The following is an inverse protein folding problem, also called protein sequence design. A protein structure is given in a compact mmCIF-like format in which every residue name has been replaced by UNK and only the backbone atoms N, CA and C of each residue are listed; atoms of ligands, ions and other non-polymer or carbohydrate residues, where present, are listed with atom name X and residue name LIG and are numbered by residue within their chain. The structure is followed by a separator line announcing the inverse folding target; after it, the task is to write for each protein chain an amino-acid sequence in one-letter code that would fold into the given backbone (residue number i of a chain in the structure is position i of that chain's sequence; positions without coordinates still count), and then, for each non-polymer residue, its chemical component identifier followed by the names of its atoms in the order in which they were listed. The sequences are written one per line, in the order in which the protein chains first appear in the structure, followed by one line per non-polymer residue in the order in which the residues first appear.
data_IF_825837753859
#
_entry.id   IF_825837753859
#
_cell.length_a   1.000
_cell.length_b   1.000
_cell.length_c   1.000
_cell.angle_alpha   90.00
_cell.angle_beta   90.00
_cell.angle_gamma   90.00
#
_symmetry.space_group_name_H-M   'P 1'
#
loop_
_entity.id
_entity.type
_entity.pdbx_description
1 polymer ?
#
# COMPACT_ATOMS: atom_id res chain seq x y z
N UNK A 1 13.98 -19.32 -16.76
CA UNK A 1 12.42 -18.85 -16.26
C UNK A 1 13.20 -17.16 -16.52
N UNK A 2 12.29 -16.86 -17.51
CA UNK A 2 12.03 -15.62 -18.42
C UNK A 2 11.66 -14.53 -17.41
N UNK A 3 12.61 -13.60 -16.82
CA UNK A 3 12.26 -12.89 -15.44
C UNK A 3 11.32 -11.83 -16.39
N UNK A 4 11.16 -11.39 -17.45
CA UNK A 4 10.37 -10.83 -18.05
C UNK A 4 8.90 -10.87 -17.63
N UNK A 5 8.37 -12.61 -17.52
CA UNK A 5 7.15 -12.97 -17.43
C UNK A 5 6.42 -13.45 -15.57
N UNK A 6 7.74 -12.69 -14.87
CA UNK A 6 7.31 -13.33 -13.57
C UNK A 6 6.22 -12.61 -13.01
N UNK A 7 5.14 -13.38 -11.86
CA UNK A 7 3.80 -13.10 -11.32
C UNK A 7 4.18 -11.58 -10.72
N UNK A 8 5.72 -11.25 -10.00
CA UNK A 8 5.79 -9.99 -9.36
C UNK A 8 5.95 -9.05 -10.18
N UNK A 9 6.35 -9.26 -11.35
CA UNK A 9 6.36 -7.96 -12.23
C UNK A 9 5.30 -7.49 -13.11
N UNK A 10 4.62 -8.81 -13.46
CA UNK A 10 3.16 -8.38 -13.89
C UNK A 10 1.90 -7.62 -12.95
N UNK A 11 2.82 -8.00 -11.61
CA UNK A 11 1.33 -7.33 -10.43
C UNK A 11 1.58 -6.10 -10.52
N UNK A 12 3.47 -5.89 -9.98
CA UNK A 12 3.90 -4.67 -9.80
C UNK A 12 3.38 -3.68 -10.79
N UNK A 13 3.86 -3.39 -12.40
CA UNK A 13 3.19 -3.27 -12.97
C UNK A 13 1.90 -2.96 -13.64
N UNK A 14 0.88 -3.77 -13.19
CA UNK A 14 -0.13 -3.83 -13.05
C UNK A 14 -0.96 -2.61 -11.84
N UNK A 15 -0.48 -3.25 -10.69
CA UNK A 15 -0.79 -2.48 -9.87
C UNK A 15 -0.38 -0.79 -9.60
N UNK A 16 0.80 -0.68 -10.56
CA UNK A 16 0.83 0.62 -10.83
C UNK A 16 0.36 1.40 -12.01
N UNK A 17 -0.34 0.70 -13.06
CA UNK A 17 -0.99 1.13 -13.63
C UNK A 17 -2.85 1.39 -12.98
N UNK A 18 -2.82 0.75 -12.15
CA UNK A 18 -3.96 0.93 -11.23
C UNK A 18 -4.00 2.55 -10.42
N UNK A 19 -3.25 2.09 -9.81
CA UNK A 19 -2.82 3.44 -8.83
C UNK A 19 -2.45 4.63 -9.70
N UNK A 20 -2.14 5.32 -11.19
CA UNK A 20 -2.54 6.04 -11.57
C UNK A 20 -3.47 6.69 -12.21
N UNK A 21 -4.85 5.94 -11.99
CA UNK A 21 -6.06 5.62 -12.13
C UNK A 21 -7.01 5.73 -11.13
N UNK A 22 -6.36 5.43 -10.06
CA UNK A 22 -6.95 5.09 -8.84
C UNK A 22 -8.65 5.29 -8.65
N UNK A 23 -8.21 7.05 -8.36
CA UNK A 23 -9.66 7.97 -8.24
C UNK A 23 -11.30 7.40 -9.08
N UNK A 24 -10.59 6.86 -10.27
CA UNK A 24 -11.68 6.54 -11.93
C UNK A 24 -11.93 5.29 -11.55
N UNK A 25 -11.41 4.32 -10.89
CA UNK A 25 -11.95 3.05 -10.87
C UNK A 25 -12.08 2.25 -9.20
N UNK A 26 -12.34 3.18 -8.67
CA UNK A 26 -12.82 2.82 -7.30
C UNK A 26 -14.25 2.67 -6.67
N UNK A 27 -14.73 2.79 -7.90
CA UNK A 27 -16.59 2.37 -7.88
C UNK A 27 -16.83 1.19 -8.31
N UNK A 28 -16.42 0.83 -9.21
CA UNK A 28 -16.48 -0.98 -9.28
C UNK A 28 -15.53 -1.85 -9.63
N UNK A 29 -15.79 -3.01 -9.53
CA UNK A 29 -14.33 -4.09 -9.83
C UNK A 29 -14.82 -4.18 -10.91
N UNK A 30 -15.60 -4.28 -11.55
CA UNK A 30 -15.60 -4.44 -13.35
C UNK A 30 -14.75 -3.92 -13.79
N UNK A 31 -14.22 -2.13 -13.38
CA UNK A 31 -14.28 -1.42 -14.17
C UNK A 31 -12.18 -1.40 -13.94
N UNK A 32 -11.96 -2.02 -12.92
CA UNK A 32 -10.87 -2.82 -12.44
C UNK A 32 -10.80 -4.01 -13.46
N UNK A 33 -11.00 -4.86 -13.59
CA UNK A 33 -11.04 -5.98 -14.00
C UNK A 33 -10.63 -5.55 -15.55
N UNK A 34 -11.62 -4.57 -16.45
CA UNK A 34 -11.34 -4.26 -17.50
C UNK A 34 -9.84 -3.41 -17.84
N UNK A 35 -9.66 -3.05 -17.04
CA UNK A 35 -8.22 -2.10 -16.56
C UNK A 35 -7.31 -2.75 -17.00
N UNK A 36 -7.13 -3.94 -16.02
CA UNK A 36 -6.24 -5.10 -15.78
C UNK A 36 -6.09 -6.22 -17.09
N UNK A 37 -7.49 -6.60 -17.85
CA UNK A 37 -7.07 -7.12 -19.11
C UNK A 37 -6.96 -6.61 -20.20
N UNK A 38 -7.02 -5.02 -20.31
CA UNK A 38 -6.49 -3.96 -21.54
C UNK A 38 -4.92 -3.91 -20.73
N UNK A 39 -4.19 -4.32 -19.69
CA UNK A 39 -3.18 -3.99 -19.65
C UNK A 39 -1.98 -5.65 -19.75
N UNK A 40 -3.22 -6.24 -19.56
CA UNK A 40 -2.39 -7.91 -19.77
C UNK A 40 -2.52 -8.21 -21.53
N UNK A 41 -2.93 -7.60 -22.48
CA UNK A 41 -3.15 -7.12 -23.96
C UNK A 41 -1.77 -7.30 -24.22
N UNK A 42 -0.64 -6.64 -24.09
CA UNK A 42 0.43 -6.30 -24.92
C UNK A 42 1.16 -7.45 -24.12
N UNK A 43 0.97 -7.50 -22.98
CA UNK A 43 1.51 -9.00 -22.81
C UNK A 43 1.77 -10.18 -23.04
N UNK A 44 0.31 -10.35 -23.32
CA UNK A 44 -0.37 -11.56 -23.97
C UNK A 44 0.52 -11.72 -25.64
N UNK A 45 0.33 -10.80 -25.78
CA UNK A 45 1.00 -10.57 -27.64
C UNK A 45 2.52 -10.95 -27.42
N UNK A 46 3.32 -10.43 -26.74
CA UNK A 46 4.59 -10.51 -26.15
C UNK A 46 5.31 -11.95 -26.22
N UNK A 47 4.46 -12.70 -25.17
CA UNK A 47 4.35 -13.95 -24.84
C UNK A 47 4.04 -14.85 -25.67
N UNK A 48 2.76 -14.69 -26.74
CA UNK A 48 3.02 -15.58 -27.89
C UNK A 48 4.23 -15.27 -28.90
N UNK A 49 4.71 -14.01 -29.37
CA UNK A 49 5.89 -13.89 -30.29
C UNK A 49 6.82 -14.66 -29.88
N UNK A 50 7.05 -15.03 -28.49
CA UNK A 50 8.58 -16.33 -27.80
C UNK A 50 7.77 -17.68 -27.61
N UNK A 51 7.07 -17.86 -28.55
CA UNK A 51 6.65 -19.46 -28.65
C UNK A 51 6.83 -20.31 -27.35
N UNK A 52 5.87 -19.70 -26.05
CA UNK A 52 6.06 -20.34 -24.94
C UNK A 52 4.61 -21.17 -24.71
N UNK A 53 4.72 -21.64 -24.08
CA UNK A 53 3.66 -22.42 -23.25
C UNK A 53 2.52 -21.71 -23.15
N UNK A 54 1.26 -21.76 -23.96
CA UNK A 54 0.19 -20.92 -23.12
C UNK A 54 -0.82 -21.23 -21.88
N UNK A 55 -0.53 -22.30 -22.06
CA UNK A 55 -0.75 -22.77 -20.11
C UNK A 55 -0.44 -22.10 -19.06
N UNK A 56 0.71 -22.09 -19.32
CA UNK A 56 1.43 -21.05 -17.75
C UNK A 56 0.89 -20.05 -18.23
N UNK A 57 0.73 -19.30 -18.88
CA UNK A 57 0.38 -17.52 -18.98
C UNK A 57 -1.13 -17.90 -18.61
N UNK A 58 -2.27 -18.73 -19.21
CA UNK A 58 -3.48 -18.20 -18.77
C UNK A 58 -3.63 -18.60 -17.24
N UNK A 59 -2.92 -19.59 -16.52
CA UNK A 59 -3.09 -19.83 -15.29
C UNK A 59 -2.46 -18.82 -14.52
N UNK A 60 -1.16 -17.62 -14.62
CA UNK A 60 -1.15 -16.87 -14.24
C UNK A 60 -1.98 -15.52 -14.34
N UNK A 61 -2.43 -15.71 -15.53
CA UNK A 61 -3.87 -14.38 -15.65
C UNK A 61 -4.80 -14.30 -14.81
N UNK A 62 -5.27 -15.81 -14.77
CA UNK A 62 -6.42 -16.10 -13.75
C UNK A 62 -6.02 -16.10 -12.63
N UNK A 63 -5.14 -15.93 -11.83
CA UNK A 63 -4.50 -15.84 -10.40
C UNK A 63 -4.29 -14.74 -10.23
N UNK A 64 -3.90 -13.59 -11.30
CA UNK A 64 -3.86 -12.47 -11.21
C UNK A 64 -4.97 -11.57 -11.07
N UNK A 65 -6.21 -12.27 -12.17
CA UNK A 65 -7.59 -11.76 -12.26
C UNK A 65 -8.72 -12.23 -11.08
N UNK A 66 -8.13 -13.25 -10.42
CA UNK A 66 -9.09 -13.62 -9.24
C UNK A 66 -8.47 -13.20 -7.89
N UNK A 67 -7.53 -12.82 -8.06
CA UNK A 67 -7.09 -11.95 -6.61
C UNK A 67 -6.67 -10.45 -6.33
N UNK A 68 -6.40 -9.72 -7.37
CA UNK A 68 -5.57 -8.73 -7.74
C UNK A 68 -7.39 -7.41 -7.43
N UNK A 69 -7.97 -7.61 -7.80
CA UNK A 69 -9.06 -6.44 -8.23
C UNK A 69 -9.91 -5.79 -6.60
N UNK A 70 -10.11 -7.51 -6.25
CA UNK A 70 -11.04 -7.28 -4.73
C UNK A 70 -9.90 -6.80 -3.94
N UNK A 71 -9.03 -7.31 -3.47
CA UNK A 71 -7.85 -6.23 -2.65
C UNK A 71 -7.75 -5.40 -2.78
N UNK A 72 -7.11 -4.79 -3.99
CA UNK A 72 -6.61 -3.73 -4.30
C UNK A 72 -8.06 -2.49 -4.05
N UNK A 73 -9.48 -3.02 -4.29
CA UNK A 73 -10.50 -2.09 -4.49
C UNK A 73 -10.63 -2.06 -2.28
N UNK A 74 -10.48 -2.79 -1.82
CA UNK A 74 -10.65 -3.04 -0.33
C UNK A 74 -9.51 -2.14 0.25
N UNK A 75 -8.15 -2.08 -0.09
CA UNK A 75 -7.19 -1.46 0.08
C UNK A 75 -7.64 0.16 -0.28
N UNK A 76 -7.61 0.11 -1.64
CA UNK A 76 -7.40 1.07 -2.06
C UNK A 76 -8.74 2.63 -1.65
N UNK A 77 -10.03 1.89 -1.66
CA UNK A 77 -11.15 2.53 -0.86
C UNK A 77 -11.13 2.76 0.27
N UNK A 78 -10.11 1.99 1.47
CA UNK A 78 -10.07 2.54 2.62
C UNK A 78 -8.94 3.58 2.60
N UNK A 79 -8.26 3.45 1.85
CA UNK A 79 -7.05 4.58 1.74
C UNK A 79 -7.25 6.02 0.88
N UNK A 80 -8.45 6.10 0.01
CA UNK A 80 -8.62 7.07 -0.93
C UNK A 80 -9.89 7.88 0.18
N UNK A 81 -10.92 7.17 0.86
CA UNK A 81 -11.66 7.48 2.08
C UNK A 81 -10.60 8.28 3.34
N UNK A 82 -9.81 7.64 3.79
CA UNK A 82 -8.83 8.70 4.69
C UNK A 82 -8.32 9.80 3.86
N UNK A 83 -7.61 9.95 2.79
CA UNK A 83 -6.94 10.97 1.88
C UNK A 83 -8.13 11.99 1.58
N UNK A 84 -9.33 11.72 1.29
CA UNK A 84 -10.74 12.61 1.38
C UNK A 84 -10.78 13.44 2.20
N UNK A 85 -10.52 12.62 3.42
CA UNK A 85 -10.88 12.71 4.87
C UNK A 85 -9.36 13.90 5.21
N UNK A 86 -8.43 14.14 4.50
CA UNK A 86 -7.27 14.52 5.12
C UNK A 86 -6.70 13.96 6.15
N UNK A 87 -6.41 12.01 5.83
CA UNK A 87 -6.09 11.73 6.90
C UNK A 87 -6.54 11.76 8.42
N UNK A 88 -7.96 12.52 8.31
CA UNK A 88 -8.53 12.97 9.99
C UNK A 88 -8.10 14.25 10.26
N UNK A 89 -7.10 15.11 9.10
CA UNK A 89 -6.00 15.89 9.91
C UNK A 89 -7.23 17.24 9.91
N UNK A 90 -8.44 17.42 9.54
CA UNK A 90 -9.29 17.95 9.00
C UNK A 90 -11.13 18.09 9.94
N UNK A 91 -11.48 17.19 10.60
CA UNK A 91 -12.54 16.68 10.63
C UNK A 91 -13.14 16.15 12.10
N UNK A 92 -12.83 16.46 13.39
CA UNK A 92 -13.64 16.06 14.66
C UNK A 92 -12.81 15.24 15.41
N UNK A 93 -11.94 15.36 15.58
CA UNK A 93 -10.92 14.65 16.95
C UNK A 93 -9.75 15.74 17.33
N UNK A 94 -8.99 16.48 16.06
CA UNK A 94 -8.46 17.30 16.58
C UNK A 94 -8.60 18.81 17.92
N UNK A 95 -9.49 19.54 17.71
CA UNK A 95 -9.90 19.86 19.26
C UNK A 95 -9.45 18.74 20.34
N UNK A 96 -9.22 17.97 20.63
CA UNK A 96 -9.23 17.00 22.06
C UNK A 96 -7.35 16.94 21.93
N UNK A 97 -7.06 16.34 20.58
CA UNK A 97 -5.71 16.00 20.23
C UNK A 97 -4.75 17.61 20.43
N UNK A 98 -5.41 18.39 19.90
CA UNK A 98 -4.88 19.95 20.54
C UNK A 98 -4.76 20.04 21.78
N UNK A 99 -5.82 20.15 22.80
CA UNK A 99 -6.19 20.70 23.85
C UNK A 99 -5.63 19.51 24.56
N UNK A 100 -5.45 18.08 24.05
CA UNK A 100 -4.42 17.26 25.07
C UNK A 100 -3.12 17.53 24.88
N UNK A 101 -2.70 17.61 23.71
CA UNK A 101 -0.84 18.35 23.54
C UNK A 101 -1.01 19.90 24.42
N UNK A 102 -2.30 20.61 24.32
CA UNK A 102 -1.85 21.93 24.42
C UNK A 102 -1.87 21.50 26.52
N UNK A 103 -2.74 20.91 26.77
CA UNK A 103 -3.20 20.53 28.54
C UNK A 103 -1.82 19.41 29.23
N UNK A 104 -1.14 18.45 28.11
CA UNK A 104 0.27 17.82 28.80
C UNK A 104 1.50 19.24 28.61
N UNK A 105 1.49 19.98 27.45
CA UNK A 105 2.30 20.84 27.29
C UNK A 105 2.08 21.55 28.26
N UNK A 106 0.94 22.38 29.17
CA UNK A 106 0.72 23.25 30.00
C UNK A 106 0.84 22.12 31.74
N UNK A 107 0.41 21.12 31.87
CA UNK A 107 0.70 19.88 32.90
C UNK A 107 2.09 19.97 32.83
N UNK A 108 2.99 19.72 31.58
CA UNK A 108 4.25 19.69 31.71
C UNK A 108 5.45 20.93 31.99
N UNK A 109 4.52 22.15 31.76
CA UNK A 109 5.53 23.52 31.68
C UNK A 109 5.23 24.08 32.91
N UNK A 110 3.67 23.72 33.86
CA UNK A 110 3.07 23.88 35.09
C UNK A 110 4.43 23.23 35.85
N UNK A 111 3.99 21.50 35.59
CA UNK A 111 5.22 20.79 36.35
C UNK A 111 6.76 21.40 36.19
N UNK A 112 7.50 21.95 35.13
CA UNK A 112 8.73 22.58 35.29
C UNK A 112 9.03 23.59 36.09
N UNK A 113 7.74 24.90 36.03
CA UNK A 113 8.23 25.88 36.57
C UNK A 113 7.89 25.48 38.37
N UNK A 114 7.36 24.44 38.45
CA UNK A 114 6.69 24.43 39.96
C UNK A 114 8.09 23.78 40.75
N UNK A 115 8.31 22.94 39.97
CA UNK A 115 9.82 22.18 40.18
C UNK A 115 11.24 22.88 40.75
N UNK A 116 11.37 23.12 41.75
CA UNK A 116 12.67 24.07 42.04
C UNK A 116 14.01 23.76 41.91
N UNK A 117 14.10 22.24 41.44
CA UNK A 117 15.26 21.83 41.29
C UNK A 117 15.78 21.57 40.22
N UNK A 118 14.77 21.82 39.02
CA UNK A 118 15.19 21.44 37.36
C UNK A 118 16.25 22.66 37.02
N UNK A 119 17.33 22.14 36.09
CA UNK A 119 18.16 22.90 36.03
C UNK A 119 17.63 23.96 34.69
N UNK A 120 17.96 25.29 34.66
CA UNK A 120 17.54 26.46 33.54
C UNK A 120 17.51 26.08 32.19
N UNK A 121 18.41 24.83 31.86
CA UNK A 121 19.19 24.17 30.66
C UNK A 121 17.90 23.07 29.89
N UNK A 122 16.78 23.12 30.72
CA UNK A 122 15.46 22.25 30.37
C UNK A 122 14.66 22.99 30.20
N UNK A 123 14.68 24.40 30.07
CA UNK A 123 13.81 25.60 29.94
C UNK A 123 13.26 25.86 28.39
N UNK A 124 14.07 25.18 27.65
CA UNK A 124 14.35 24.84 26.08
C UNK A 124 13.62 23.90 25.64
N UNK A 125 13.10 22.51 26.25
CA UNK A 125 11.99 21.23 25.77
C UNK A 125 10.88 21.88 25.10
N UNK A 126 9.91 23.20 25.54
CA UNK A 126 8.85 22.95 24.87
C UNK A 126 9.36 23.41 23.38
N UNK A 127 10.24 23.98 23.00
CA UNK A 127 10.34 24.75 21.41
C UNK A 127 10.94 23.09 20.70
N UNK A 128 11.75 22.37 20.55
CA UNK A 128 11.19 21.10 20.01
C UNK A 128 10.04 20.30 19.87
N UNK A 129 9.13 20.39 21.57
CA UNK A 129 8.06 19.70 21.41
C UNK A 129 6.70 20.80 20.84
N UNK A 130 6.78 21.84 20.67
CA UNK A 130 6.29 22.37 19.53
C UNK A 130 6.62 22.18 17.67
N UNK A 131 7.95 22.26 17.69
CA UNK A 131 8.38 21.82 16.77
C UNK A 131 7.79 20.59 16.06
N UNK A 132 8.02 19.20 17.03
CA UNK A 132 7.04 18.06 16.55
C UNK A 132 5.81 18.31 16.15
N UNK A 133 5.33 18.82 17.35
CA UNK A 133 3.81 18.98 17.19
C UNK A 133 3.41 19.63 15.61
N UNK A 134 4.14 20.64 15.36
CA UNK A 134 4.28 21.06 13.67
C UNK A 134 4.38 19.96 12.86
N UNK A 135 5.50 19.14 12.66
CA UNK A 135 5.51 17.95 11.86
C UNK A 135 4.78 16.46 11.83
N UNK A 136 3.77 16.90 13.35
CA UNK A 136 3.19 15.43 13.09
C UNK A 136 1.88 15.03 12.35
N UNK A 137 1.04 16.00 11.72
CA UNK A 137 0.66 15.60 10.67
C UNK A 137 1.00 15.18 9.61
N UNK A 138 2.37 16.00 9.12
CA UNK A 138 3.01 15.42 8.01
C UNK A 138 3.63 13.64 8.36
N UNK A 139 3.90 13.61 9.55
CA UNK A 139 4.21 11.92 10.16
C UNK A 139 3.34 11.37 9.90
N UNK A 140 1.84 11.76 10.30
CA UNK A 140 0.67 11.10 10.20
C UNK A 140 0.65 10.73 8.73
N UNK A 141 0.24 11.51 7.81
CA UNK A 141 -0.07 11.37 6.26
C UNK A 141 1.58 10.19 5.77
N UNK A 142 2.59 10.27 6.32
CA UNK A 142 3.55 9.53 5.78
C UNK A 142 3.48 7.80 6.00
N UNK A 143 3.19 8.05 7.51
CA UNK A 143 2.56 6.29 8.07
C UNK A 143 1.56 5.80 7.33
N UNK A 144 0.40 6.48 6.82
CA UNK A 144 -0.91 6.04 6.19
C UNK A 144 -0.51 5.68 4.81
N UNK A 145 0.97 6.39 3.94
CA UNK A 145 1.39 6.33 2.63
C UNK A 145 2.01 4.95 2.66
N UNK A 146 2.86 4.81 3.62
CA UNK A 146 4.19 3.73 4.32
C UNK A 146 3.15 2.00 4.31
N UNK A 147 1.88 2.62 5.06
CA UNK A 147 0.80 1.40 5.69
C UNK A 147 0.65 0.47 4.16
N UNK A 148 -0.40 1.56 3.47
CA UNK A 148 -1.14 1.49 2.04
C UNK A 148 0.58 0.77 1.33
N UNK A 149 1.57 1.23 0.77
CA UNK A 149 2.48 0.96 0.17
C UNK A 149 2.96 -0.59 0.56
N UNK A 150 2.63 -0.98 2.07
CA UNK A 150 2.83 -2.29 2.35
C UNK A 150 1.87 -3.35 1.94
N UNK A 151 0.63 -2.66 2.01
CA UNK A 151 -0.46 -3.44 1.55
C UNK A 151 -0.46 -4.10 0.35
N UNK A 152 0.10 -3.33 -0.48
CA UNK A 152 0.60 -3.26 -1.99
C UNK A 152 1.59 -4.17 -2.15
N UNK A 153 2.18 -4.24 -1.33
CA UNK A 153 3.89 -5.31 -1.68
C UNK A 153 3.04 -6.74 -0.95
N UNK A 154 2.50 -6.68 -0.36
CA UNK A 154 1.89 -8.15 0.45
C UNK A 154 0.72 -8.91 -0.89
N UNK A 155 0.07 -8.05 -1.18
CA UNK A 155 -0.36 -8.09 -2.05
C UNK A 155 0.37 -9.19 -3.53
N UNK A 156 1.58 -8.06 -3.79
CA UNK A 156 2.68 -8.94 -4.92
C UNK A 156 3.46 -10.30 -4.35
N UNK A 157 3.86 -10.18 -3.10
CA UNK A 157 4.61 -11.11 -2.19
C UNK A 157 3.37 -12.73 -2.06
N UNK A 158 2.48 -12.15 -1.94
CA UNK A 158 1.20 -13.50 -2.05
C UNK A 158 1.60 -14.27 -3.79
N UNK A 159 1.05 -13.25 -4.80
CA UNK A 159 1.46 -13.68 -6.05
C UNK A 159 2.63 -14.25 -6.28
N UNK A 160 3.69 -13.72 -6.18
CA UNK A 160 4.65 -14.75 -6.37
C UNK A 160 5.26 -15.60 -5.18
N UNK A 161 4.16 -15.96 -3.91
CA UNK A 161 3.80 -17.39 -3.46
C UNK A 161 3.25 -18.13 -4.03
N UNK A 162 1.95 -17.89 -4.78
CA UNK A 162 1.04 -18.80 -5.50
C UNK A 162 1.85 -19.32 -6.89
N UNK A 163 2.79 -18.16 -7.62
CA UNK A 163 3.81 -18.71 -8.90
C UNK A 163 4.56 -20.06 -8.55
N UNK A 164 5.52 -19.41 -7.28
CA UNK A 164 5.97 -20.44 -6.60
C UNK A 164 5.65 -22.07 -6.90
N UNK A 165 4.38 -22.33 -5.98
CA UNK A 165 3.55 -23.36 -5.98
C UNK A 165 3.14 -24.16 -6.99
N UNK A 166 3.01 -23.24 -8.60
CA UNK A 166 2.25 -23.30 -9.79
C UNK A 166 3.61 -24.21 -10.40
N UNK A 167 4.86 -23.17 -10.59
CA UNK A 167 5.77 -23.99 -11.08
C UNK A 167 6.09 -25.31 -10.39
N UNK A 168 6.32 -25.61 -8.92
CA UNK A 168 6.35 -26.69 -8.59
C UNK A 168 5.20 -28.06 -9.20
N UNK A 169 3.71 -27.45 -9.32
CA UNK A 169 2.64 -28.46 -9.66
C UNK A 169 3.40 -28.71 -11.40
N UNK A 170 3.64 -27.78 -12.14
CA UNK A 170 4.09 -28.15 -13.23
C UNK A 170 4.77 -29.00 -13.69
N UNK A 171 6.30 -28.81 -13.09
CA UNK A 171 7.45 -29.39 -13.03
C UNK A 171 7.13 -31.05 -12.71
N UNK A 172 6.10 -30.67 -11.41
CA UNK A 172 5.69 -32.79 -11.51
C UNK A 172 5.10 -33.21 -12.43
N UNK A 173 3.97 -32.30 -13.02
CA UNK A 173 3.29 -33.43 -13.66
C UNK A 173 3.54 -33.99 -15.46
N UNK A 174 4.89 -32.59 -15.85
CA UNK A 174 6.29 -32.58 -17.05
C UNK A 174 6.82 -34.01 -16.83
N UNK A 175 7.30 -34.62 -15.79
CA UNK A 175 8.77 -35.50 -15.30
C UNK A 175 7.45 -36.86 -14.87
N UNK A 176 6.51 -36.80 -14.84
CA UNK A 176 5.22 -38.19 -14.86
C UNK A 176 4.62 -38.89 -15.92
N UNK A 177 5.56 -37.85 -17.60
CA UNK A 177 5.00 -38.28 -18.71
C UNK A 177 6.25 -38.82 -19.89
N UNK A 178 7.34 -38.81 -18.66
CA UNK A 178 8.94 -39.48 -19.26
C UNK A 178 9.13 -40.94 -18.87
#
# INVERSE_FOLDING_TARGET
MIEAFTARRLATEILAGLERRRPSLLDDEASVRAAMEAALLPVRREYASRDLPAVYLTALEQELLASIPTRWLDSARQFTADERRHFGIWRGGDVIARLSFLAVGALVGAFIVWAPFIPIWEKWLPIPLAIAAWYLPDLQASWHRRRYARRLGEIVMSLETAQAQLDRRLTHEVSFDD
#
